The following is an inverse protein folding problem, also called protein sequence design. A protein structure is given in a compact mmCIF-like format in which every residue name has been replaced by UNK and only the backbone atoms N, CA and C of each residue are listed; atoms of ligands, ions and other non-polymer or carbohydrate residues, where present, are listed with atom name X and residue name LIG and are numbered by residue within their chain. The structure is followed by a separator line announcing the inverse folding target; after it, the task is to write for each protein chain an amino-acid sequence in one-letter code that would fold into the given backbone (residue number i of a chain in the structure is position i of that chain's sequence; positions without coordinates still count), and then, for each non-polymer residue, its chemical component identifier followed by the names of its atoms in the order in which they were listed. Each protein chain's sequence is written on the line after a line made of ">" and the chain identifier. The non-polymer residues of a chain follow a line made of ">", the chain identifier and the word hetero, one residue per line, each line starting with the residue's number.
data_IF_548063405882
#
_entry.id   IF_548063405882
#
_cell.length_a   1.000
_cell.length_b   1.000
_cell.length_c   1.000
_cell.angle_alpha   90.00
_cell.angle_beta   90.00
_cell.angle_gamma   90.00
#
_symmetry.space_group_name_H-M   'P 1'
#
loop_
_entity.id
_entity.type
_entity.pdbx_description
1 polymer ?
#
# COMPACT_ATOMS: atom_id res chain seq x y z
N UNK A 1 -13.56 -13.20 -40.37
CA UNK A 1 -14.67 -12.37 -39.40
C UNK A 1 -14.46 -11.48 -38.19
N UNK A 2 -15.22 -10.59 -38.13
CA UNK A 2 -14.89 -9.45 -37.08
C UNK A 2 -15.39 -9.62 -36.16
N UNK A 3 -14.75 -8.66 -35.34
CA UNK A 3 -15.37 -8.57 -33.58
C UNK A 3 -15.06 -9.75 -32.50
N UNK A 4 -14.92 -9.56 -31.44
CA UNK A 4 -14.79 -7.99 -30.67
C UNK A 4 -14.01 -8.17 -29.32
N UNK A 5 -13.36 -7.10 -28.64
CA UNK A 5 -12.35 -7.22 -27.65
C UNK A 5 -12.85 -7.59 -26.38
N UNK A 6 -11.62 -7.53 -25.41
CA UNK A 6 -11.44 -8.81 -24.15
C UNK A 6 -12.32 -7.88 -23.08
N UNK A 7 -12.94 -6.55 -23.19
CA UNK A 7 -13.93 -5.73 -22.23
C UNK A 7 -14.65 -6.16 -21.54
N UNK A 8 -15.02 -7.64 -21.08
CA UNK A 8 -16.25 -8.06 -20.42
C UNK A 8 -15.43 -8.94 -19.27
N UNK A 9 -14.28 -9.29 -19.31
CA UNK A 9 -13.69 -9.87 -17.87
C UNK A 9 -13.46 -8.74 -17.10
N UNK A 10 -13.20 -7.41 -17.07
CA UNK A 10 -12.83 -6.43 -16.26
C UNK A 10 -14.73 -5.94 -15.01
N UNK A 11 -15.62 -6.18 -15.93
CA UNK A 11 -17.07 -6.41 -15.14
C UNK A 11 -17.39 -7.68 -14.13
N UNK A 12 -16.69 -8.28 -14.27
CA UNK A 12 -16.66 -9.50 -13.18
C UNK A 12 -16.32 -9.86 -11.67
N UNK A 13 -15.80 -8.80 -11.93
CA UNK A 13 -14.63 -8.57 -10.34
C UNK A 13 -15.81 -7.85 -9.84
N UNK A 14 -16.67 -7.03 -10.03
CA UNK A 14 -16.96 -5.82 -9.06
C UNK A 14 -18.38 -6.43 -8.43
N UNK A 15 -19.40 -7.46 -9.41
CA UNK A 15 -20.64 -7.55 -9.49
C UNK A 15 -21.20 -8.92 -8.17
N UNK A 16 -19.61 -9.78 -8.13
CA UNK A 16 -20.23 -10.75 -7.12
C UNK A 16 -20.37 -10.96 -5.35
N UNK A 17 -21.23 -9.81 -5.31
CA UNK A 17 -21.82 -9.72 -3.85
C UNK A 17 -22.54 -9.98 -3.47
N UNK A 18 -23.11 -11.35 -3.57
CA UNK A 18 -24.00 -11.87 -2.82
C UNK A 18 -24.52 -13.37 -3.72
N UNK A 19 -24.76 -14.15 -2.70
CA UNK A 19 -25.64 -15.42 -3.01
C UNK A 19 -25.47 -16.67 -3.85
N UNK A 20 -25.02 -17.77 -3.09
CA UNK A 20 -25.01 -19.32 -3.70
C UNK A 20 -25.11 -19.88 -5.22
N UNK A 21 -24.26 -20.45 -4.43
CA UNK A 21 -24.31 -22.20 -4.30
C UNK A 21 -23.05 -22.77 -3.64
N UNK A 22 -23.53 -23.68 -2.67
CA UNK A 22 -22.66 -24.34 -1.94
C UNK A 22 -21.58 -25.02 -2.98
N UNK A 23 -20.61 -24.47 -3.47
CA UNK A 23 -19.29 -25.39 -3.65
C UNK A 23 -19.03 -26.41 -2.39
N UNK A 24 -19.17 -27.61 -2.75
CA UNK A 24 -18.54 -28.47 -1.18
C UNK A 24 -17.29 -28.15 -1.14
N UNK A 25 -16.67 -27.98 -0.04
CA UNK A 25 -15.11 -27.83 -0.09
C UNK A 25 -14.26 -28.93 -0.52
N UNK A 26 -14.56 -29.43 -1.30
CA UNK A 26 -13.13 -30.62 -2.06
C UNK A 26 -12.15 -29.98 -2.30
N UNK A 27 -11.56 -30.56 -1.28
CA UNK A 27 -9.77 -30.50 -1.30
C UNK A 27 -9.37 -28.83 -0.68
N UNK A 28 -9.18 -28.81 0.15
CA UNK A 28 -8.18 -27.97 1.17
C UNK A 28 -7.79 -26.33 0.29
N UNK A 29 -8.69 -25.16 0.15
CA UNK A 29 -8.18 -24.31 0.06
C UNK A 29 -7.08 -24.00 0.80
N UNK A 30 -5.94 -23.59 -0.09
CA UNK A 30 -5.43 -22.96 1.27
C UNK A 30 -5.28 -20.87 1.86
N UNK A 31 -5.27 -21.03 2.98
CA UNK A 31 -5.88 -19.75 3.49
C UNK A 31 -4.17 -19.10 4.03
N UNK A 32 -4.42 -17.63 3.09
CA UNK A 32 -2.98 -16.44 3.38
C UNK A 32 -3.48 -15.57 4.21
N UNK A 33 -3.16 -15.45 5.23
CA UNK A 33 -3.52 -14.05 6.32
C UNK A 33 -2.75 -12.95 5.40
N UNK A 34 -3.51 -11.87 5.61
CA UNK A 34 -2.89 -10.61 5.23
C UNK A 34 -3.32 -9.74 6.62
N UNK A 35 -2.05 -9.35 7.00
CA UNK A 35 -1.90 -8.35 8.18
C UNK A 35 -1.31 -7.11 8.36
N UNK A 36 -0.87 -6.29 7.38
CA UNK A 36 -0.48 -5.24 7.52
C UNK A 36 -0.63 -4.34 6.18
N UNK A 37 -0.77 -4.77 5.04
CA UNK A 37 -2.08 -4.69 3.86
C UNK A 37 -3.39 -4.87 4.29
N UNK A 38 -4.29 -4.12 3.33
CA UNK A 38 -5.92 -4.57 2.74
C UNK A 38 -5.76 -5.49 1.99
N UNK A 39 -6.85 -6.56 2.28
CA UNK A 39 -6.99 -7.95 1.90
C UNK A 39 -6.92 -7.83 -0.01
N UNK A 40 -7.99 -6.70 -0.25
CA UNK A 40 -8.12 -6.37 -1.63
C UNK A 40 -6.87 -5.74 -2.37
N UNK A 41 -6.33 -4.55 -1.60
CA UNK A 41 -5.29 -4.27 -2.03
C UNK A 41 -4.21 -5.17 -2.26
N UNK A 42 -4.34 -5.85 -1.51
CA UNK A 42 -2.60 -7.15 -1.54
C UNK A 42 -2.91 -8.16 -3.24
N UNK A 43 -4.40 -8.52 -2.97
CA UNK A 43 -5.25 -9.14 -4.16
C UNK A 43 -4.82 -8.61 -5.25
N UNK A 44 -5.08 -7.03 -5.38
CA UNK A 44 -5.61 -6.42 -6.74
C UNK A 44 -3.43 -6.32 -7.68
N UNK A 45 -3.10 -5.94 -6.16
CA UNK A 45 -1.53 -5.51 -6.78
C UNK A 45 -0.61 -7.16 -6.95
N UNK A 46 -1.55 -8.49 -6.58
CA UNK A 46 -1.02 -9.32 -6.88
C UNK A 46 -1.41 -9.77 -8.54
N UNK A 47 -2.38 -9.63 -8.80
CA UNK A 47 -2.95 -9.41 -10.68
C UNK A 47 -2.06 -8.39 -11.07
N UNK A 48 -2.12 -7.22 -11.03
CA UNK A 48 -1.50 -6.06 -11.47
C UNK A 48 0.09 -6.50 -11.81
N UNK A 49 0.45 -6.83 -10.44
CA UNK A 49 1.97 -6.59 -10.63
C UNK A 49 2.52 -8.28 -11.42
N UNK A 50 1.67 -9.38 -10.88
CA UNK A 50 2.25 -11.07 -11.45
C UNK A 50 0.45 -11.53 -11.80
N UNK A 51 -0.10 -11.31 -13.11
CA UNK A 51 -1.01 -12.14 -13.58
C UNK A 51 -0.88 -13.43 -13.49
N UNK A 52 0.23 -13.80 -14.14
CA UNK A 52 0.83 -15.13 -14.27
C UNK A 52 0.72 -15.96 -12.68
N UNK A 53 0.98 -15.42 -11.94
CA UNK A 53 0.79 -15.77 -10.40
C UNK A 53 -0.36 -15.68 -9.50
N UNK A 54 -1.73 -15.18 -10.14
CA UNK A 54 -3.09 -14.68 -9.85
C UNK A 54 -3.95 -15.46 -10.29
N UNK A 55 -3.76 -16.61 -11.15
CA UNK A 55 -4.69 -17.77 -11.71
C UNK A 55 -4.14 -19.20 -10.37
N UNK A 56 -3.88 -18.76 -9.35
CA UNK A 56 -3.96 -19.34 -8.02
C UNK A 56 -5.00 -18.53 -7.07
N UNK A 57 -5.74 -17.36 -7.42
CA UNK A 57 -6.12 -17.28 -6.57
C UNK A 57 -7.91 -17.85 -6.66
N UNK A 58 -8.45 -17.92 -5.52
CA UNK A 58 -9.79 -18.34 -5.34
C UNK A 58 -10.52 -17.57 -5.11
N UNK A 59 -10.05 -16.96 -3.80
CA UNK A 59 -11.42 -16.04 -3.25
C UNK A 59 -10.76 -15.17 -2.61
N UNK A 60 -11.18 -13.91 -2.30
CA UNK A 60 -10.94 -13.04 -1.17
C UNK A 60 -11.86 -12.84 -0.01
N UNK A 61 -11.58 -13.03 1.33
CA UNK A 61 -12.35 -13.38 2.34
C UNK A 61 -11.83 -11.64 2.82
N UNK A 62 -12.46 -10.84 2.94
CA UNK A 62 -12.49 -9.58 3.35
C UNK A 62 -12.61 -9.27 4.79
N UNK A 63 -14.17 -9.95 5.29
CA UNK A 63 -14.19 -9.84 6.76
C UNK A 63 -13.12 -10.84 7.42
N UNK A 64 -12.28 -12.05 7.02
CA UNK A 64 -10.86 -12.49 7.66
C UNK A 64 -9.90 -12.03 7.36
N UNK A 65 -9.87 -11.05 6.53
CA UNK A 65 -8.59 -10.42 5.63
C UNK A 65 -7.65 -11.30 5.33
N UNK A 66 -7.98 -12.10 4.90
CA UNK A 66 -7.83 -13.98 4.42
C UNK A 66 -7.74 -13.70 2.63
N UNK A 67 -6.82 -14.19 1.75
CA UNK A 67 -6.92 -15.03 0.51
C UNK A 67 -6.68 -16.18 0.40
N UNK A 68 -7.69 -17.13 -0.74
CA UNK A 68 -7.96 -18.59 -0.13
C UNK A 68 -7.23 -18.50 -1.68
N UNK A 69 -6.58 -19.70 -2.01
CA UNK A 69 -5.55 -20.06 -2.77
C UNK A 69 -5.54 -21.43 -3.50
N UNK A 70 -5.71 -21.98 -4.51
CA UNK A 70 -5.59 -23.84 -4.47
C UNK A 70 -4.53 -23.70 -4.80
N UNK A 71 -4.07 -24.69 -4.22
CA UNK A 71 -3.07 -25.35 -3.98
C UNK A 71 -2.31 -26.35 -5.15
N UNK A 72 -3.38 -26.70 -6.13
CA UNK A 72 -3.21 -27.03 -6.83
C UNK A 72 -2.75 -26.47 -8.15
N UNK A 73 -2.92 -25.31 -8.31
CA UNK A 73 -2.20 -24.06 -9.45
C UNK A 73 -0.58 -24.31 -8.85
N UNK A 74 -0.05 -24.47 -10.40
CA UNK A 74 1.44 -24.41 -10.61
C UNK A 74 1.64 -22.91 -9.85
N UNK A 75 0.74 -22.08 -9.74
CA UNK A 75 1.49 -20.33 -9.60
C UNK A 75 1.14 -20.46 -8.42
N UNK A 76 0.64 -21.13 -7.05
CA UNK A 76 0.64 -21.58 -6.05
C UNK A 76 1.47 -20.82 -5.14
N UNK A 77 2.57 -21.58 -4.96
CA UNK A 77 3.89 -21.05 -4.14
C UNK A 77 4.86 -19.93 -4.31
N UNK A 78 4.41 -19.43 -5.80
CA UNK A 78 5.30 -18.19 -6.67
C UNK A 78 4.12 -16.91 -5.63
N UNK A 79 2.59 -17.17 -5.62
CA UNK A 79 1.53 -16.40 -4.75
C UNK A 79 1.78 -16.28 -3.62
N UNK A 80 2.22 -17.42 -2.96
CA UNK A 80 2.03 -16.99 -1.55
C UNK A 80 3.08 -16.73 -1.22
N UNK A 81 4.56 -16.14 -1.77
CA UNK A 81 5.36 -15.58 -1.73
C UNK A 81 5.71 -14.35 -1.95
N UNK A 82 4.40 -13.80 -3.29
CA UNK A 82 4.27 -13.20 -3.26
C UNK A 82 3.32 -12.25 -2.84
N UNK A 83 2.41 -12.45 -2.15
CA UNK A 83 1.40 -12.11 -1.13
C UNK A 83 2.12 -12.03 0.05
N UNK A 84 3.39 -12.36 0.61
CA UNK A 84 4.26 -12.28 1.69
C UNK A 84 4.96 -11.09 1.93
N UNK A 85 5.80 -10.64 1.00
CA UNK A 85 6.18 -9.77 0.40
C UNK A 85 5.72 -8.35 -0.23
N UNK A 86 4.14 -8.63 -0.68
CA UNK A 86 3.38 -7.17 -0.59
C UNK A 86 2.81 -7.14 0.92
N UNK A 87 2.59 -8.12 1.85
CA UNK A 87 1.95 -8.07 3.15
C UNK A 87 3.33 -7.71 4.16
N UNK A 88 4.23 -7.43 3.58
CA UNK A 88 5.47 -7.10 4.60
C UNK A 88 5.10 -5.83 5.76
N UNK A 89 5.76 -6.26 6.82
CA UNK A 89 5.74 -5.21 7.89
C UNK A 89 6.01 -4.05 7.59
N UNK A 90 5.33 -3.01 7.62
CA UNK A 90 5.92 -1.65 7.25
C UNK A 90 7.21 -1.23 7.98
N UNK A 91 8.24 -0.55 7.24
CA UNK A 91 9.30 -0.26 8.33
C UNK A 91 8.37 1.12 9.41
N UNK A 92 8.83 1.49 10.23
CA UNK A 92 9.03 2.81 10.87
C UNK A 92 9.84 3.60 10.64
N UNK A 93 9.49 4.75 10.26
CA UNK A 93 10.50 6.00 9.73
C UNK A 93 10.47 6.72 10.98
N UNK A 94 11.54 7.41 11.24
CA UNK A 94 11.53 8.82 12.06
C UNK A 94 12.03 10.04 11.78
N UNK A 95 11.52 10.78 11.12
CA UNK A 95 11.98 12.55 10.40
C UNK A 95 12.65 13.20 11.92
N UNK A 96 13.75 13.75 11.64
CA UNK A 96 13.87 14.47 12.37
C UNK A 96 14.37 16.06 11.95
N UNK A 97 13.17 16.97 11.74
CA UNK A 97 13.48 18.18 10.89
C UNK A 97 13.69 19.51 11.75
N UNK A 98 15.02 20.47 11.19
CA UNK A 98 15.27 21.62 11.47
C UNK A 98 15.12 22.62 10.56
N UNK A 99 14.08 23.69 11.47
CA UNK A 99 14.05 24.83 10.58
C UNK A 99 15.24 25.61 10.76
N UNK A 100 15.71 26.53 10.27
CA UNK A 100 16.80 27.77 10.59
C UNK A 100 16.31 28.88 9.69
N UNK A 101 15.85 29.89 10.27
CA UNK A 101 15.74 31.04 10.07
C UNK A 101 17.17 31.80 9.56
N UNK A 102 17.71 32.64 7.87
CA UNK A 102 18.64 33.05 8.00
C UNK A 102 18.23 34.24 7.47
N UNK A 103 19.29 35.53 7.96
CA UNK A 103 18.92 36.78 8.15
C UNK A 103 20.31 37.09 7.31
N UNK A 104 19.94 37.64 6.47
CA UNK A 104 21.26 38.69 5.43
C UNK A 104 21.05 39.78 5.69
N UNK A 105 21.98 41.14 6.31
CA UNK A 105 22.31 42.25 6.19
C UNK A 105 23.43 42.15 5.68
N UNK A 106 23.85 44.53 5.60
CA UNK A 106 24.80 44.41 5.06
C UNK A 106 25.93 43.77 6.47
N UNK A 107 26.31 43.14 5.98
CA UNK A 107 27.74 43.12 6.70
C UNK A 107 27.61 41.33 7.65
N UNK A 108 26.54 41.05 7.90
CA UNK A 108 26.18 40.00 8.81
C UNK A 108 25.07 39.07 8.17
N UNK A 109 25.53 37.94 8.50
CA UNK A 109 24.32 37.29 8.24
C UNK A 109 24.23 36.13 9.54
N UNK A 110 22.72 36.68 9.74
CA UNK A 110 22.23 35.63 11.62
C UNK A 110 21.52 34.60 10.95
N UNK A 111 21.65 33.04 11.92
CA UNK A 111 20.91 31.94 11.69
C UNK A 111 20.45 31.78 12.93
N UNK A 112 18.80 31.51 13.10
CA UNK A 112 18.04 30.86 14.23
C UNK A 112 17.51 30.07 14.08
N UNK A 113 17.75 28.90 14.58
CA UNK A 113 16.74 28.02 14.77
C UNK A 113 15.29 28.34 15.09
N UNK A 114 14.56 27.80 14.13
CA UNK A 114 12.82 28.45 14.46
C UNK A 114 11.76 27.37 14.84
N UNK A 115 12.04 26.43 14.54
CA UNK A 115 11.65 24.94 14.82
C UNK A 115 12.63 24.24 14.86
N UNK A 116 12.32 22.88 15.27
CA UNK A 116 12.65 21.31 15.68
C UNK A 116 11.57 20.69 16.17
N UNK A 117 11.22 19.82 14.62
CA UNK A 117 10.16 18.59 14.61
C UNK A 117 10.81 17.14 14.81
N UNK A 118 10.02 16.28 15.69
CA UNK A 118 10.29 15.07 15.30
C UNK A 118 8.96 14.34 14.99
N UNK A 119 9.07 13.50 13.53
CA UNK A 119 8.13 13.02 13.48
C UNK A 119 8.67 11.36 13.00
N UNK A 120 7.21 10.66 13.63
CA UNK A 120 7.87 9.22 13.42
C UNK A 120 6.39 8.70 12.17
N UNK A 121 6.39 7.77 11.37
CA UNK A 121 5.85 7.78 10.49
C UNK A 121 5.83 6.21 10.01
N UNK A 122 5.03 5.29 9.12
CA UNK A 122 5.12 4.21 8.54
C UNK A 122 5.69 4.58 6.84
N UNK A 123 6.59 3.85 6.64
CA UNK A 123 7.30 3.86 5.43
C UNK A 123 6.22 4.72 4.07
N UNK A 124 6.58 4.80 3.25
CA UNK A 124 5.24 5.70 2.07
C UNK A 124 4.43 6.35 2.72
N UNK A 125 4.23 6.48 4.16
CA UNK A 125 3.12 7.40 4.80
C UNK A 125 3.38 8.56 4.97
N UNK A 126 3.00 9.96 4.10
CA UNK A 126 3.83 11.41 4.52
C UNK A 126 3.83 11.54 5.66
N UNK A 127 5.21 12.09 6.49
CA UNK A 127 5.05 12.72 7.82
C UNK A 127 4.62 14.61 7.07
N UNK A 128 3.67 15.12 7.96
CA UNK A 128 2.91 16.10 7.93
C UNK A 128 3.53 17.00 9.23
N UNK A 129 4.07 18.13 8.93
CA UNK A 129 4.57 18.78 9.57
C UNK A 129 3.95 20.48 9.35
N UNK A 130 3.19 21.14 10.24
CA UNK A 130 3.02 22.59 9.97
C UNK A 130 3.51 23.53 11.17
N UNK A 131 4.64 24.60 11.02
CA UNK A 131 4.97 25.45 10.69
C UNK A 131 4.79 26.72 11.28
N UNK A 132 3.88 27.35 12.37
CA UNK A 132 3.29 28.51 11.78
C UNK A 132 4.51 29.91 12.08
N UNK A 133 4.18 30.93 11.33
CA UNK A 133 5.10 31.79 10.06
C UNK A 133 4.32 32.72 11.11
N UNK A 134 4.70 34.43 11.28
CA UNK A 134 4.27 35.52 11.91
C UNK A 134 2.93 36.00 10.78
N UNK A 135 2.00 36.42 12.20
CA UNK A 135 0.89 36.52 11.53
C UNK A 135 -0.61 35.14 11.45
N UNK A 136 -0.97 35.28 10.37
CA UNK A 136 -1.73 34.09 10.34
C UNK A 136 -1.40 33.56 8.70
N UNK A 137 0.14 33.20 8.41
CA UNK A 137 0.80 32.32 7.60
C UNK A 137 1.36 31.07 8.16
N UNK A 138 1.33 29.92 7.42
CA UNK A 138 1.89 28.81 8.14
C UNK A 138 2.88 28.27 6.84
N UNK A 139 3.66 27.40 6.99
CA UNK A 139 4.35 26.38 6.12
C UNK A 139 4.00 24.84 6.81
N UNK A 140 3.63 24.43 5.75
CA UNK A 140 2.98 22.84 6.05
C UNK A 140 4.23 22.18 4.77
N UNK A 141 5.05 21.36 5.35
CA UNK A 141 6.13 20.57 4.72
C UNK A 141 5.00 18.87 5.07
N UNK A 142 5.17 18.73 3.81
CA UNK A 142 4.95 17.06 3.92
C UNK A 142 5.77 16.45 2.86
N UNK A 143 6.63 15.32 3.90
CA UNK A 143 7.93 14.66 3.43
C UNK A 143 7.60 12.77 3.29
N UNK A 144 7.50 12.33 2.24
CA UNK A 144 7.63 11.00 1.93
C UNK A 144 8.41 10.07 1.82
N UNK A 145 9.36 9.30 2.69
CA UNK A 145 10.11 8.24 2.37
C UNK A 145 9.99 7.44 0.78
N UNK A 146 10.99 7.23 -0.02
CA UNK A 146 11.12 6.33 -0.94
C UNK A 146 12.23 5.79 -1.13
N UNK A 147 11.69 4.14 -1.20
CA UNK A 147 13.00 3.18 -1.18
C UNK A 147 13.73 3.50 -2.68
N UNK A 148 14.77 3.82 -2.47
CA UNK A 148 15.74 3.29 -4.00
C UNK A 148 15.82 2.24 -4.26
N UNK A 149 15.13 1.73 -5.53
CA UNK A 149 15.96 0.51 -5.81
C UNK A 149 17.18 0.47 -6.66
#
# INVERSE_FOLDING_TARGET
>A
MKKTAPWILLAFVIASVAVSKAVEPDKAWSEVQIRYMDVTDAAQALVKERPDLAEALVRIDVRRSMILLDPASPAYEGAVKKLAALDARPRQVTYKMEITEVTKGRGDTKERVVSRATITTLEKNPAVFTHHIYGERSLRISVTSQMSK
#
